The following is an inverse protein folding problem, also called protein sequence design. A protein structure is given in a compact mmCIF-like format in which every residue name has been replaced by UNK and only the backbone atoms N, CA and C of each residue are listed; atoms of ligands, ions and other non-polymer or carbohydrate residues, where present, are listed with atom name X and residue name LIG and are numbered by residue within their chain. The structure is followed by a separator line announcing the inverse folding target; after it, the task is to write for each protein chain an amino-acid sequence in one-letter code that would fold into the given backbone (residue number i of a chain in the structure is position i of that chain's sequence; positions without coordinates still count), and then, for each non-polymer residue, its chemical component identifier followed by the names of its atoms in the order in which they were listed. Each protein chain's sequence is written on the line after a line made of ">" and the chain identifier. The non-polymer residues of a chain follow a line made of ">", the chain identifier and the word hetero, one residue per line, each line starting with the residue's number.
data_IF_379555860667
#
_entry.id   IF_379555860667
#
_cell.length_a   1.000
_cell.length_b   1.000
_cell.length_c   1.000
_cell.angle_alpha   90.00
_cell.angle_beta   90.00
_cell.angle_gamma   90.00
#
_symmetry.space_group_name_H-M   'P 1'
#
loop_
_entity.id
_entity.type
_entity.pdbx_description
1 polymer ?
#
# COMPACT_ATOMS: atom_id res chain seq x y z
N UNK A 1 -14.89 -3.88 -43.75
CA UNK A 1 -13.90 -3.97 -42.32
C UNK A 1 -14.79 -2.57 -41.77
N UNK A 2 -15.01 -2.84 -40.43
CA UNK A 2 -15.46 -1.88 -39.40
C UNK A 2 -14.10 -1.22 -39.68
N UNK A 3 -14.60 0.45 -38.97
CA UNK A 3 -13.82 1.81 -39.10
C UNK A 3 -13.34 1.54 -37.59
N UNK A 4 -12.30 1.47 -36.87
CA UNK A 4 -12.11 1.09 -35.88
C UNK A 4 -12.04 2.65 -35.20
N UNK A 5 -12.35 2.85 -33.69
CA UNK A 5 -13.03 4.22 -32.87
C UNK A 5 -11.62 4.91 -32.84
N UNK A 6 -11.63 6.40 -32.85
CA UNK A 6 -10.27 7.15 -32.82
C UNK A 6 -10.36 6.77 -31.16
N UNK A 7 -10.97 6.36 -30.08
CA UNK A 7 -10.61 6.42 -28.72
C UNK A 7 -9.49 5.08 -28.63
N UNK A 8 -10.23 3.75 -29.41
CA UNK A 8 -9.34 2.56 -29.49
C UNK A 8 -7.99 2.48 -30.20
N UNK A 9 -7.92 3.45 -30.90
CA UNK A 9 -6.80 3.96 -31.66
C UNK A 9 -5.96 4.63 -30.34
N UNK A 10 -6.50 6.13 -29.61
CA UNK A 10 -5.84 6.57 -29.17
C UNK A 10 -5.36 5.44 -27.57
N UNK A 11 -5.83 4.87 -27.02
CA UNK A 11 -5.56 3.40 -25.82
C UNK A 11 -4.63 2.62 -26.41
N UNK A 12 -4.71 2.17 -27.51
CA UNK A 12 -3.66 1.63 -28.56
C UNK A 12 -2.56 2.52 -28.30
N UNK A 13 -2.38 3.62 -29.05
CA UNK A 13 -1.26 4.46 -28.93
C UNK A 13 -0.30 4.54 -28.01
N UNK A 14 -1.27 5.15 -26.65
CA UNK A 14 -0.70 4.73 -25.06
C UNK A 14 -0.09 3.53 -24.77
N UNK A 15 -0.83 2.27 -25.04
CA UNK A 15 -0.16 0.83 -24.79
C UNK A 15 0.86 0.23 -25.57
N UNK A 16 1.35 1.52 -26.71
CA UNK A 16 2.52 1.30 -27.26
C UNK A 16 3.87 2.15 -26.99
N UNK A 17 3.67 3.19 -26.99
CA UNK A 17 4.47 4.13 -25.98
C UNK A 17 4.76 3.26 -24.47
N UNK A 18 3.80 3.10 -23.76
CA UNK A 18 3.92 2.13 -22.81
C UNK A 18 4.28 0.97 -22.84
N UNK A 19 4.65 0.30 -23.77
CA UNK A 19 5.12 -1.24 -23.50
C UNK A 19 6.54 -0.98 -24.32
N UNK A 20 7.17 -0.37 -25.04
CA UNK A 20 8.32 -0.13 -26.27
C UNK A 20 9.09 0.84 -25.87
N UNK A 21 8.87 1.57 -24.87
CA UNK A 21 9.56 2.85 -24.59
C UNK A 21 9.89 3.22 -22.89
N UNK A 22 11.02 3.76 -22.60
CA UNK A 22 11.68 3.94 -21.56
C UNK A 22 12.24 5.19 -21.58
N UNK A 23 13.08 5.60 -20.38
CA UNK A 23 13.52 6.83 -20.68
C UNK A 23 14.77 6.73 -20.92
N UNK A 24 15.48 5.47 -21.35
CA UNK A 24 16.63 4.88 -21.91
C UNK A 24 16.25 4.60 -23.50
N UNK A 25 15.35 3.81 -23.48
CA UNK A 25 14.64 3.69 -24.85
C UNK A 25 13.17 4.28 -25.78
N UNK A 26 13.85 5.54 -26.80
CA UNK A 26 12.61 6.02 -27.21
C UNK A 26 12.09 5.14 -28.20
N UNK A 27 11.03 5.32 -28.93
CA UNK A 27 9.78 4.61 -29.84
C UNK A 27 9.77 5.52 -31.11
N UNK A 28 10.59 5.30 -32.21
CA UNK A 28 10.43 5.97 -33.51
C UNK A 28 8.63 6.10 -34.13
N UNK A 29 8.44 7.30 -34.91
CA UNK A 29 7.23 7.20 -35.32
C UNK A 29 6.94 5.67 -36.41
N UNK A 30 8.29 4.82 -36.83
CA UNK A 30 8.25 3.66 -38.48
C UNK A 30 7.80 2.62 -36.79
N UNK A 31 8.14 2.77 -35.62
CA UNK A 31 7.96 1.48 -34.75
C UNK A 31 6.53 1.41 -34.15
N UNK A 32 6.16 2.76 -33.91
CA UNK A 32 5.19 3.29 -33.40
C UNK A 32 3.88 2.53 -34.52
N UNK A 33 4.03 2.94 -35.67
CA UNK A 33 3.09 2.69 -37.08
C UNK A 33 3.16 0.55 -37.07
N UNK A 34 4.51 0.33 -36.67
CA UNK A 34 4.81 -1.06 -36.90
C UNK A 34 3.25 -1.75 -36.12
N UNK A 35 3.63 -1.24 -34.89
CA UNK A 35 2.68 -2.06 -33.65
C UNK A 35 1.28 -1.39 -33.94
N UNK A 36 0.83 -0.37 -34.10
CA UNK A 36 -0.17 0.34 -34.79
C UNK A 36 -0.73 -1.02 -35.82
N UNK A 37 -0.21 -1.12 -36.77
CA UNK A 37 -0.52 -2.00 -37.75
C UNK A 37 -0.56 -3.26 -36.93
N UNK A 38 0.43 -3.55 -36.63
CA UNK A 38 0.29 -5.36 -35.60
C UNK A 38 -1.07 -5.24 -34.89
N UNK A 39 -1.67 -3.94 -34.28
CA UNK A 39 -2.76 -4.57 -33.29
C UNK A 39 -3.75 -4.29 -33.97
N UNK A 40 -3.97 -3.38 -34.63
CA UNK A 40 -5.45 -2.68 -35.32
C UNK A 40 -5.25 -3.05 -36.35
N UNK A 41 -4.01 -3.20 -37.55
CA UNK A 41 -4.46 -3.08 -39.22
C UNK A 41 -4.28 -2.17 -39.14
N UNK A 42 -4.22 -0.99 -39.04
CA UNK A 42 -4.15 0.49 -39.12
C UNK A 42 -2.81 1.06 -39.22
N UNK A 43 -2.29 2.51 -39.26
CA UNK A 43 -1.42 3.54 -39.45
C UNK A 43 -1.97 4.46 -39.10
N UNK A 44 -1.05 5.24 -38.48
CA UNK A 44 -1.28 6.80 -38.26
C UNK A 44 -0.34 7.94 -38.42
N UNK A 45 -1.05 9.20 -39.49
CA UNK A 45 -0.75 9.97 -39.42
C UNK A 45 0.39 10.81 -38.25
N UNK A 46 1.23 11.51 -38.87
CA UNK A 46 2.01 12.52 -37.49
C UNK A 46 0.79 13.49 -37.08
N UNK A 47 0.16 13.88 -37.86
CA UNK A 47 -0.75 15.22 -37.01
C UNK A 47 -1.38 14.40 -35.67
N UNK A 48 -1.85 13.36 -36.12
CA UNK A 48 -2.83 12.26 -35.52
C UNK A 48 -1.64 12.00 -33.90
N UNK A 49 -0.56 11.52 -34.03
CA UNK A 49 0.45 11.38 -33.46
C UNK A 49 0.72 12.72 -32.04
N UNK A 50 0.94 13.65 -32.78
CA UNK A 50 0.99 14.62 -32.16
C UNK A 50 0.09 15.27 -31.60
N UNK A 51 -1.25 15.36 -32.04
CA UNK A 51 -2.41 15.47 -31.10
C UNK A 51 -2.59 14.79 -30.12
N UNK A 52 -2.21 12.85 -30.05
CA UNK A 52 -2.37 12.36 -28.88
C UNK A 52 -1.23 12.00 -28.17
N UNK A 53 0.06 12.51 -28.41
CA UNK A 53 0.89 12.96 -27.42
C UNK A 53 0.74 14.15 -26.58
N UNK A 54 -0.13 15.40 -26.86
CA UNK A 54 -0.51 16.18 -26.75
C UNK A 54 -1.64 16.29 -25.39
N UNK A 55 -2.59 15.21 -26.38
CA UNK A 55 -3.81 14.51 -25.28
C UNK A 55 -3.50 13.56 -23.90
N UNK A 56 -2.49 13.16 -24.81
CA UNK A 56 -1.43 11.95 -23.35
C UNK A 56 -0.98 13.58 -22.41
N UNK A 57 -0.08 14.24 -22.56
CA UNK A 57 -0.15 15.64 -21.52
C UNK A 57 -0.73 16.12 -21.24
N UNK A 58 -2.24 15.99 -21.68
CA UNK A 58 -3.74 16.83 -20.76
C UNK A 58 -4.19 16.08 -19.88
N UNK A 59 -3.61 14.63 -19.74
CA UNK A 59 -4.67 13.50 -19.15
C UNK A 59 -3.54 13.55 -17.77
N UNK A 60 -2.10 14.13 -17.94
CA UNK A 60 -1.16 14.23 -16.27
C UNK A 60 -0.13 12.92 -16.77
N UNK A 61 -0.23 12.16 -18.44
CA UNK A 61 0.74 11.40 -18.87
C UNK A 61 2.35 12.11 -19.39
N UNK A 62 3.07 11.77 -18.91
CA UNK A 62 4.65 12.72 -19.15
C UNK A 62 5.32 11.89 -20.06
N UNK A 63 4.80 12.28 -21.57
CA UNK A 63 5.69 12.14 -22.64
C UNK A 63 6.28 13.13 -22.80
N UNK A 64 7.89 12.39 -23.10
CA UNK A 64 8.88 13.56 -23.57
C UNK A 64 8.83 14.16 -24.84
N UNK A 65 9.52 15.19 -24.69
CA UNK A 65 9.42 15.48 -26.26
C UNK A 65 10.63 14.75 -27.08
N UNK A 66 10.31 15.42 -28.38
CA UNK A 66 11.27 14.37 -30.04
C UNK A 66 12.87 14.55 -29.39
N UNK A 67 12.85 13.41 -28.58
CA UNK A 67 14.06 12.39 -28.98
C UNK A 67 14.98 12.31 -30.64
N UNK A 68 15.71 13.50 -30.88
CA UNK A 68 16.44 14.01 -32.09
C UNK A 68 18.05 12.36 -31.70
N UNK A 69 17.98 12.22 -31.13
CA UNK A 69 19.40 11.08 -31.16
C UNK A 69 18.57 10.06 -31.57
N UNK A 70 17.94 9.43 -30.74
CA UNK A 70 16.68 7.88 -30.90
C UNK A 70 15.65 8.14 -31.74
N UNK A 71 15.28 9.34 -32.76
CA UNK A 71 14.49 9.40 -33.87
C UNK A 71 13.12 9.24 -32.92
N UNK A 72 12.57 9.63 -31.90
CA UNK A 72 11.39 8.91 -31.55
C UNK A 72 11.28 9.85 -30.24
N UNK A 73 9.79 9.02 -29.62
CA UNK A 73 9.41 9.27 -27.77
C UNK A 73 9.39 8.54 -26.97
N UNK A 74 9.16 8.64 -25.84
CA UNK A 74 9.35 7.88 -24.95
C UNK A 74 8.14 8.46 -23.91
N UNK A 75 7.41 7.06 -22.92
CA UNK A 75 6.35 7.84 -21.84
C UNK A 75 7.76 7.59 -20.15
N UNK A 76 7.81 8.85 -20.05
CA UNK A 76 8.68 8.17 -18.41
C UNK A 76 7.42 7.37 -17.63
N UNK A 77 8.47 6.66 -17.04
CA UNK A 77 7.76 5.68 -16.77
C UNK A 77 7.56 5.95 -14.73
N UNK A 78 5.98 6.09 -14.44
CA UNK A 78 5.61 6.46 -13.25
C UNK A 78 5.18 4.83 -12.67
N UNK A 79 5.68 3.93 -13.43
CA UNK A 79 5.07 2.16 -12.84
C UNK A 79 6.69 1.37 -12.66
N UNK A 80 5.52 0.73 -11.86
CA UNK A 80 6.85 -0.39 -10.67
C UNK A 80 7.75 -1.30 -11.72
N UNK A 81 8.92 -0.99 -11.72
CA UNK A 81 9.67 -2.22 -12.16
C UNK A 81 9.51 -3.39 -11.46
N UNK A 82 9.88 -4.42 -12.65
CA UNK A 82 9.50 -6.16 -12.58
C UNK A 82 10.27 -6.43 -11.22
N UNK A 83 11.35 -5.91 -10.80
CA UNK A 83 12.22 -6.19 -9.24
C UNK A 83 11.27 -5.56 -8.61
N UNK A 84 10.28 -4.71 -8.38
CA UNK A 84 10.17 -3.43 -7.40
C UNK A 84 8.65 -4.16 -7.28
N UNK A 85 8.02 -4.95 -8.07
CA UNK A 85 6.89 -5.46 -7.46
C UNK A 85 6.89 -6.74 -7.05
N UNK A 86 8.22 -7.83 -7.55
CA UNK A 86 8.83 -8.62 -7.34
C UNK A 86 9.35 -8.31 -5.53
N UNK A 87 10.00 -7.28 -5.51
CA UNK A 87 10.13 -7.18 -3.49
C UNK A 87 9.03 -6.42 -2.92
N UNK A 88 8.01 -6.02 -3.23
CA UNK A 88 6.84 -5.88 -2.74
C UNK A 88 5.21 -7.23 -2.17
N UNK A 89 6.04 -7.97 -3.14
CA UNK A 89 5.15 -9.09 -3.25
C UNK A 89 6.11 -9.91 -2.55
N UNK A 90 7.61 -10.13 -2.43
CA UNK A 90 8.15 -11.00 -1.20
C UNK A 90 8.13 -10.60 0.16
N UNK A 91 7.95 -8.88 0.13
CA UNK A 91 7.74 -8.26 1.78
C UNK A 91 6.05 -8.97 2.02
N UNK A 92 5.16 -8.91 1.25
CA UNK A 92 3.75 -9.02 1.73
C UNK A 92 3.69 -10.45 2.19
N UNK A 93 4.41 -11.37 1.32
CA UNK A 93 4.80 -13.20 2.09
C UNK A 93 5.21 -13.07 3.01
N UNK A 94 6.29 -12.28 3.34
CA UNK A 94 7.06 -12.32 5.08
C UNK A 94 6.14 -11.81 6.16
N UNK A 95 5.08 -10.80 5.90
CA UNK A 95 4.53 -10.58 6.78
C UNK A 95 3.49 -11.88 7.59
N UNK A 96 3.41 -11.66 8.89
CA UNK A 96 2.61 -12.94 9.58
C UNK A 96 1.08 -12.38 10.22
N UNK A 97 1.09 -10.74 9.86
CA UNK A 97 -0.25 -10.72 10.58
C UNK A 97 -0.97 -10.88 9.62
N UNK A 98 -1.03 -10.88 8.16
CA UNK A 98 -2.18 -10.76 7.57
C UNK A 98 -2.01 -12.23 6.93
N UNK A 99 -3.55 -12.79 7.24
CA UNK A 99 -3.97 -14.19 6.59
C UNK A 99 -4.01 -14.66 5.50
N UNK A 100 -3.66 -16.21 5.14
CA UNK A 100 -2.88 -16.68 4.03
C UNK A 100 -4.01 -16.15 2.77
N UNK A 101 -5.42 -16.38 2.87
CA UNK A 101 -6.23 -15.96 2.31
C UNK A 101 -5.88 -14.66 1.84
N UNK A 102 -6.14 -13.59 2.28
CA UNK A 102 -5.53 -12.16 2.73
C UNK A 102 -4.17 -11.67 2.05
N UNK A 103 -3.27 -12.68 1.86
CA UNK A 103 -1.81 -12.26 1.28
C UNK A 103 -2.35 -13.14 -0.37
N UNK A 104 -2.57 -14.03 -0.72
CA UNK A 104 -3.42 -14.38 -1.87
C UNK A 104 -4.04 -13.44 -2.63
N UNK A 105 -5.23 -12.84 -2.09
CA UNK A 105 -6.08 -11.92 -2.65
C UNK A 105 -5.35 -10.45 -3.16
N UNK A 106 -4.23 -9.72 -2.02
CA UNK A 106 -3.16 -8.78 -2.05
C UNK A 106 -2.33 -9.18 -3.26
N UNK A 107 -1.64 -10.14 -3.26
CA UNK A 107 -0.43 -10.55 -4.36
C UNK A 107 -1.02 -10.94 -5.95
N UNK A 108 -2.21 -11.24 -6.04
CA UNK A 108 -3.12 -11.14 -7.07
C UNK A 108 -3.21 -9.69 -7.78
N UNK A 109 -3.60 -8.87 -6.70
CA UNK A 109 -3.72 -7.28 -6.75
C UNK A 109 -2.19 -6.73 -7.19
N UNK A 110 -1.17 -6.93 -6.43
CA UNK A 110 0.15 -6.57 -6.77
C UNK A 110 0.64 -6.92 -8.10
N UNK A 111 0.37 -8.39 -8.39
CA UNK A 111 0.98 -8.43 -10.07
C UNK A 111 0.00 -8.02 -10.74
N UNK A 112 -1.06 -7.13 -10.88
CA UNK A 112 -1.89 -6.56 -11.71
C UNK A 112 -1.52 -4.87 -11.54
N UNK A 113 -1.37 -4.24 -10.73
CA UNK A 113 -0.44 -3.26 -10.90
C UNK A 113 0.37 -2.90 -12.02
N UNK A 114 0.81 -4.02 -12.77
CA UNK A 114 0.96 -3.56 -13.69
C UNK A 114 0.22 -4.16 -15.14
N UNK A 115 -0.87 -4.84 -14.65
CA UNK A 115 -0.94 -5.67 -16.03
C UNK A 115 -1.88 -4.63 -16.56
N UNK A 116 -2.69 -3.69 -16.04
CA UNK A 116 -3.41 -2.26 -17.25
C UNK A 116 -1.98 -1.66 -18.16
N UNK A 117 -1.25 -1.94 -17.90
CA UNK A 117 0.09 -0.84 -18.20
C UNK A 117 1.06 -1.50 -19.14
N UNK A 118 1.56 -2.15 -18.92
CA UNK A 118 2.31 -3.11 -19.73
C UNK A 118 2.29 -4.35 -20.56
N UNK A 119 0.77 -5.23 -19.81
CA UNK A 119 0.60 -6.10 -20.77
C UNK A 119 0.89 -7.62 -20.36
N UNK A 120 1.60 -7.30 -19.19
CA UNK A 120 2.24 -8.61 -18.89
C UNK A 120 1.78 -8.62 -16.92
N UNK A 121 1.52 -10.15 -16.53
CA UNK A 121 1.26 -10.30 -15.14
C UNK A 121 2.63 -10.84 -14.67
N UNK A 122 3.03 -10.52 -13.37
CA UNK A 122 4.36 -10.93 -12.74
C UNK A 122 3.95 -12.07 -12.75
N UNK A 123 4.54 -13.47 -13.28
CA UNK A 123 3.57 -14.21 -12.14
C UNK A 123 4.32 -14.68 -11.16
N UNK A 124 3.37 -15.23 -10.27
CA UNK A 124 3.18 -15.51 -9.24
C UNK A 124 3.00 -16.76 -8.50
N UNK A 125 3.89 -17.14 -9.21
CA UNK A 125 4.60 -19.24 -9.20
C UNK A 125 4.99 -18.75 -7.31
N UNK A 126 4.26 -18.92 -6.26
CA UNK A 126 4.15 -18.72 -4.95
C UNK A 126 3.85 -20.02 -3.87
N UNK A 127 5.15 -20.57 -3.50
CA UNK A 127 4.56 -21.10 -2.18
C UNK A 127 4.05 -20.36 -0.83
N UNK A 128 3.28 -19.77 -0.32
CA UNK A 128 2.86 -19.21 0.50
C UNK A 128 2.94 -20.53 1.79
N UNK A 129 4.29 -20.34 2.96
CA UNK A 129 4.25 -20.54 4.03
C UNK A 129 3.64 -20.24 4.90
N UNK A 130 2.14 -20.66 5.69
CA UNK A 130 1.14 -20.81 6.59
C UNK A 130 1.51 -20.64 7.64
N UNK A 131 2.55 -21.04 8.55
CA UNK A 131 3.42 -21.32 9.57
C UNK A 131 3.36 -19.99 9.57
N UNK A 132 2.67 -19.60 11.48
CA UNK A 132 2.80 -18.23 11.68
C UNK A 132 1.95 -17.26 11.13
N UNK A 133 1.27 -17.58 10.00
CA UNK A 133 0.14 -16.45 9.17
C UNK A 133 -1.18 -16.52 10.63
N UNK A 134 -1.55 -15.26 10.55
CA UNK A 134 -2.27 -14.95 11.55
C UNK A 134 -3.85 -15.31 11.14
N UNK A 135 -4.77 -15.59 11.99
CA UNK A 135 -6.43 -16.01 11.57
C UNK A 135 -7.64 -15.43 11.80
N UNK A 136 -6.92 -13.95 12.04
CA UNK A 136 -7.64 -12.60 12.44
C UNK A 136 -8.28 -11.68 10.75
N UNK A 137 -9.46 -12.49 9.89
CA UNK A 137 -10.09 -11.95 8.82
C UNK A 137 -10.48 -10.45 9.16
N UNK A 138 -10.39 -9.98 9.97
CA UNK A 138 -10.74 -8.13 10.65
C UNK A 138 -9.43 -7.52 10.54
N UNK A 139 -8.21 -8.08 10.15
CA UNK A 139 -7.12 -7.35 10.54
C UNK A 139 -7.42 -5.89 9.35
N UNK A 140 -7.42 -5.64 8.18
CA UNK A 140 -8.13 -4.77 7.65
C UNK A 140 -9.07 -3.82 8.15
N UNK A 141 -9.69 -4.23 8.52
CA UNK A 141 -10.91 -3.58 9.66
C UNK A 141 -10.18 -2.90 10.56
N UNK A 142 -9.28 -3.82 11.42
CA UNK A 142 -8.82 -2.88 12.58
C UNK A 142 -7.61 -1.90 12.43
N UNK A 143 -7.05 -2.16 11.23
CA UNK A 143 -6.17 -1.31 10.75
C UNK A 143 -6.97 0.11 10.37
N UNK A 144 -8.08 -0.06 9.94
CA UNK A 144 -8.68 1.40 9.60
C UNK A 144 -9.28 2.31 11.21
N UNK A 145 -10.20 0.94 11.74
CA UNK A 145 -10.81 1.98 12.93
C UNK A 145 -9.32 2.51 13.96
N UNK A 146 -8.22 1.49 13.56
CA UNK A 146 -7.17 2.71 14.52
C UNK A 146 -6.93 3.98 14.22
N UNK A 147 -6.57 3.72 12.39
CA UNK A 147 -6.08 4.84 11.70
C UNK A 147 -7.27 6.06 11.88
N UNK A 148 -8.04 5.70 11.73
CA UNK A 148 -9.48 7.02 11.90
C UNK A 148 -9.59 7.45 13.37
N UNK A 149 -9.18 6.61 14.49
CA UNK A 149 -9.13 6.80 16.04
C UNK A 149 -8.00 8.25 15.62
N UNK A 150 -6.83 7.47 15.95
CA UNK A 150 -5.69 8.58 15.59
C UNK A 150 -6.09 9.96 14.77
N UNK A 151 -6.46 9.96 13.25
CA UNK A 151 -6.82 10.97 12.56
C UNK A 151 -8.19 11.90 13.54
N UNK A 152 -9.06 10.83 14.21
CA UNK A 152 -9.85 12.11 14.52
C UNK A 152 -9.32 11.87 15.95
N UNK A 153 -7.71 12.11 16.63
CA UNK A 153 -7.43 12.17 17.90
C UNK A 153 -8.83 11.90 19.03
N UNK A 154 -9.07 10.81 18.81
CA UNK A 154 -10.15 9.87 19.65
C UNK A 154 -9.54 8.17 19.96
N UNK A 155 -9.89 8.07 21.67
CA UNK A 155 -9.77 7.11 22.58
C UNK A 155 -10.15 6.15 21.46
N UNK A 156 -9.36 4.78 22.02
CA UNK A 156 -10.00 3.20 21.41
C UNK A 156 -10.53 2.05 22.53
N UNK A 157 -11.71 1.95 22.29
CA UNK A 157 -11.50 0.13 23.25
C UNK A 157 -10.90 -1.12 22.42
N UNK A 158 -11.11 -1.99 22.82
CA UNK A 158 -10.91 -3.38 22.66
C UNK A 158 -10.42 -4.48 23.54
N UNK A 159 -10.50 -5.34 22.64
CA UNK A 159 -10.34 -6.89 23.56
C UNK A 159 -9.02 -7.57 23.23
N UNK A 160 -8.16 -7.85 24.12
CA UNK A 160 -6.38 -8.20 23.27
C UNK A 160 -6.47 -9.70 24.18
N UNK A 161 -6.34 -10.40 22.36
CA UNK A 161 -6.14 -12.19 22.85
C UNK A 161 -4.14 -12.35 22.83
N UNK A 162 -3.89 -12.74 23.41
CA UNK A 162 -2.34 -12.37 23.92
C UNK A 162 -1.66 -13.16 23.05
N UNK A 163 -2.38 -15.34 23.60
CA UNK A 163 -1.73 -16.11 23.18
C UNK A 163 -2.74 -16.82 21.27
N UNK A 164 -2.25 -17.96 21.16
CA UNK A 164 -2.55 -18.38 20.11
C UNK A 164 -4.80 -19.02 20.68
N UNK A 165 -5.17 -18.45 20.26
CA UNK A 165 -6.65 -19.06 20.63
C UNK A 165 -6.92 -20.09 19.33
N UNK A 166 -6.20 -20.95 19.47
CA UNK A 166 -6.85 -21.64 17.88
C UNK A 166 -7.69 -23.40 18.66
N UNK A 167 -7.81 -23.26 20.14
CA UNK A 167 -8.75 -24.29 20.89
C UNK A 167 -9.74 -23.15 22.01
N UNK A 168 -10.70 -22.52 20.82
CA UNK A 168 -12.17 -22.07 21.89
C UNK A 168 -11.92 -21.69 23.23
N UNK A 169 -11.24 -21.27 23.81
CA UNK A 169 -10.53 -21.26 25.51
C UNK A 169 -9.93 -20.15 25.55
N UNK A 170 -9.91 -19.82 26.32
CA UNK A 170 -9.24 -18.35 27.15
C UNK A 170 -8.73 -17.14 25.92
N UNK A 171 -10.00 -16.43 25.01
CA UNK A 171 -9.91 -15.40 25.37
C UNK A 171 -10.42 -14.33 26.23
N UNK A 172 -9.90 -13.45 26.67
CA UNK A 172 -10.47 -12.98 28.11
C UNK A 172 -12.20 -12.58 28.25
N UNK A 173 -13.08 -13.52 28.05
CA UNK A 173 -14.51 -13.43 28.16
C UNK A 173 -14.51 -13.58 29.85
N UNK A 174 -14.49 -11.98 30.54
CA UNK A 174 -15.19 -11.61 31.20
C UNK A 174 -14.74 -12.33 32.48
N UNK A 175 -13.74 -11.43 33.80
CA UNK A 175 -14.45 -11.51 34.84
C UNK A 175 -15.51 -10.65 35.33
N UNK A 176 -16.39 -11.69 36.39
CA UNK A 176 -17.91 -10.68 36.52
C UNK A 176 -18.05 -9.20 36.68
N UNK A 177 -16.91 -8.51 36.90
CA UNK A 177 -17.27 -7.39 36.82
C UNK A 177 -17.04 -6.39 35.21
N UNK A 178 -17.32 -6.92 34.13
CA UNK A 178 -17.10 -6.36 32.69
C UNK A 178 -15.84 -5.81 32.46
N UNK A 179 -14.40 -6.05 33.11
CA UNK A 179 -13.49 -5.48 32.61
C UNK A 179 -12.54 -5.89 31.76
N UNK A 180 -13.56 -6.84 30.44
CA UNK A 180 -12.08 -7.41 29.43
C UNK A 180 -12.04 -6.27 28.54
N UNK A 181 -12.57 -5.15 28.48
CA UNK A 181 -11.95 -3.90 27.53
C UNK A 181 -10.42 -3.20 28.09
N UNK A 182 -9.80 -3.48 26.89
CA UNK A 182 -8.12 -2.59 27.33
C UNK A 182 -9.14 -0.82 26.55
N UNK A 183 -9.35 0.53 27.39
CA UNK A 183 -9.67 1.49 27.01
C UNK A 183 -7.85 2.67 26.86
N UNK A 184 -7.19 2.93 25.47
CA UNK A 184 -6.30 3.53 25.37
C UNK A 184 -6.51 4.66 24.66
N UNK A 185 -5.42 5.63 24.80
CA UNK A 185 -5.09 6.19 23.74
C UNK A 185 -3.92 6.09 22.71
N UNK A 186 -4.87 6.61 21.11
CA UNK A 186 -3.92 5.51 20.26
C UNK A 186 -2.72 6.91 19.71
N UNK A 187 -1.38 6.53 19.55
CA UNK A 187 -0.60 7.34 19.11
C UNK A 187 -0.18 7.33 17.44
N UNK A 188 0.51 5.77 17.48
CA UNK A 188 0.74 5.34 15.88
C UNK A 188 0.73 4.28 15.83
N UNK A 189 0.98 3.78 14.62
CA UNK A 189 0.87 2.23 13.98
C UNK A 189 2.20 1.97 13.76
N UNK A 190 3.33 1.19 13.62
CA UNK A 190 4.48 0.52 13.30
C UNK A 190 4.57 -1.04 12.76
N UNK A 191 4.68 -1.15 12.14
CA UNK A 191 5.15 -2.11 11.09
C UNK A 191 6.62 -2.67 11.50
N UNK A 192 7.03 -3.78 12.22
CA UNK A 192 8.39 -4.43 12.33
C UNK A 192 8.83 -5.32 11.39
N UNK A 193 8.30 -5.28 9.97
CA UNK A 193 8.55 -6.10 8.88
C UNK A 193 7.86 -7.41 8.78
N UNK A 194 7.38 -8.26 10.53
CA UNK A 194 6.62 -9.13 10.76
C UNK A 194 5.78 -8.95 11.00
N UNK A 195 4.99 -7.89 11.95
CA UNK A 195 3.75 -8.02 12.83
C UNK A 195 3.37 -6.09 12.81
N UNK A 196 2.48 -6.03 12.47
CA UNK A 196 1.98 -4.30 13.00
C UNK A 196 1.07 -4.19 14.49
N UNK A 197 2.04 -2.92 15.14
CA UNK A 197 1.77 -2.31 16.62
C UNK A 197 0.83 -1.39 16.68
N UNK A 198 -0.30 -1.17 17.79
CA UNK A 198 -0.69 -0.29 17.97
C UNK A 198 0.26 0.45 19.11
N UNK A 199 0.83 1.37 18.61
CA UNK A 199 1.85 2.25 19.86
C UNK A 199 0.43 3.01 20.55
N UNK A 200 0.32 2.99 21.75
CA UNK A 200 -0.58 3.85 22.43
C UNK A 200 -0.12 4.27 24.26
N UNK A 201 -1.14 4.77 24.90
CA UNK A 201 -0.76 4.97 26.24
C UNK A 201 -1.95 4.88 26.99
N UNK A 202 -1.99 4.03 28.26
CA UNK A 202 -3.43 4.27 28.94
C UNK A 202 -3.70 5.41 29.92
N UNK A 203 -4.80 5.57 30.07
CA UNK A 203 -4.77 6.62 31.08
C UNK A 203 -4.69 6.71 32.37
N UNK A 204 -4.07 5.69 32.89
CA UNK A 204 -3.48 5.11 34.50
C UNK A 204 -2.34 4.86 34.37
N UNK A 205 -1.66 4.61 33.06
CA UNK A 205 -0.08 4.49 32.56
C UNK A 205 0.81 5.26 32.43
N UNK A 206 1.74 6.37 32.93
CA UNK A 206 2.32 7.24 32.17
C UNK A 206 3.70 6.36 31.71
N UNK A 207 3.54 5.13 31.06
CA UNK A 207 4.28 4.35 29.77
C UNK A 207 3.95 3.93 28.59
N UNK A 208 4.64 4.14 27.11
CA UNK A 208 4.45 3.56 26.05
C UNK A 208 4.14 1.97 26.10
N UNK A 209 2.94 1.77 25.63
CA UNK A 209 2.65 0.09 25.58
C UNK A 209 2.47 0.02 24.18
N UNK A 210 2.77 -1.23 23.58
CA UNK A 210 2.50 -1.66 22.57
C UNK A 210 1.77 -3.18 22.19
N UNK A 211 0.69 -2.97 20.87
CA UNK A 211 -0.22 -4.05 21.08
C UNK A 211 -0.32 -4.17 19.80
N UNK A 212 -0.36 -5.86 19.57
CA UNK A 212 -0.56 -6.39 17.80
C UNK A 212 -1.74 -6.40 17.60
N UNK A 213 -1.84 -5.66 16.56
CA UNK A 213 -3.03 -5.40 15.66
C UNK A 213 -3.77 -6.95 15.57
N UNK A 214 -3.22 -7.58 15.41
CA UNK A 214 -3.83 -8.72 14.74
C UNK A 214 -4.15 -9.46 16.49
N UNK A 215 -4.18 -9.19 16.97
CA UNK A 215 -4.10 -9.82 18.39
C UNK A 215 -5.38 -8.83 19.05
N UNK A 216 -6.25 -7.90 18.52
CA UNK A 216 -7.06 -7.09 18.69
C UNK A 216 -8.20 -7.40 18.38
N UNK A 217 -9.33 -7.71 19.07
CA UNK A 217 -10.94 -7.93 18.77
C UNK A 217 -11.39 -6.99 18.88
N UNK A 218 -12.94 -6.76 18.49
CA UNK A 218 -13.67 -5.82 18.77
C UNK A 218 -13.52 -4.05 19.23
N UNK A 219 -12.52 -3.76 18.51
CA UNK A 219 -12.08 -2.17 18.26
C UNK A 219 -13.19 -1.42 18.16
N UNK A 220 -13.70 -0.87 18.79
CA UNK A 220 -14.62 0.48 19.02
C UNK A 220 -13.71 1.92 19.15
N UNK A 221 -13.89 2.76 18.33
CA UNK A 221 -13.89 4.26 18.50
C UNK A 221 -14.15 4.95 19.35
N UNK A 222 -14.34 5.53 20.24
CA UNK A 222 -15.08 6.47 21.57
C UNK A 222 -15.32 7.77 21.56
N UNK A 223 -16.12 8.42 21.42
CA UNK A 223 -16.47 10.02 21.55
C UNK A 223 -15.30 10.61 22.55
N UNK A 224 -15.06 10.23 23.28
CA UNK A 224 -13.41 10.83 24.11
C UNK A 224 -12.47 11.18 23.47
N UNK A 225 -11.89 12.46 23.43
CA UNK A 225 -10.95 12.74 22.82
C UNK A 225 -9.25 12.00 23.48
N UNK A 226 -8.18 11.53 23.05
CA UNK A 226 -7.10 11.20 23.42
C UNK A 226 -6.40 12.42 24.56
N UNK A 227 -6.36 11.98 25.67
CA UNK A 227 -5.26 12.79 26.43
C UNK A 227 -4.21 13.76 26.26
N UNK A 228 -4.01 14.86 26.46
CA UNK A 228 -3.45 16.10 25.88
C UNK A 228 -2.02 15.32 26.00
N UNK A 229 -1.92 14.89 25.14
CA UNK A 229 -0.10 14.26 24.57
C UNK A 229 1.10 15.18 24.98
N UNK A 230 1.44 16.53 25.40
CA UNK A 230 2.10 17.62 25.71
C UNK A 230 2.90 17.13 26.85
N UNK A 231 2.84 15.53 27.70
CA UNK A 231 3.49 14.81 28.58
C UNK A 231 4.59 14.14 27.77
N UNK A 232 4.40 13.80 26.57
CA UNK A 232 5.02 12.70 25.35
C UNK A 232 6.34 13.47 25.46
N UNK A 233 6.71 14.40 25.25
CA UNK A 233 8.21 15.51 24.96
C UNK A 233 9.25 14.88 26.14
N UNK A 234 8.94 14.17 27.52
CA UNK A 234 9.74 13.61 28.20
C UNK A 234 9.93 12.31 28.73
N UNK A 235 9.27 11.36 27.63
CA UNK A 235 9.14 9.92 27.88
C UNK A 235 10.88 9.61 27.40
N UNK A 236 10.76 8.32 28.57
CA UNK A 236 11.62 7.67 28.36
C UNK A 236 11.03 6.26 27.96
N UNK A 237 11.39 5.45 26.63
CA UNK A 237 10.63 4.14 26.16
C UNK A 237 10.34 3.19 27.40
N UNK A 238 9.49 2.86 27.55
CA UNK A 238 9.03 2.06 28.52
C UNK A 238 8.44 0.65 28.26
N UNK A 239 9.08 -0.53 29.35
CA UNK A 239 9.26 -1.73 28.98
C UNK A 239 8.44 -2.94 28.95
N UNK A 240 8.48 -2.90 27.84
CA UNK A 240 7.15 -4.10 27.05
C UNK A 240 7.71 -4.45 26.25
N UNK A 241 8.34 -3.97 25.17
CA UNK A 241 8.99 -4.55 23.93
C UNK A 241 10.53 -5.18 23.84
N UNK A 242 11.15 -6.03 23.58
CA UNK A 242 12.54 -6.25 23.64
C UNK A 242 13.44 -4.70 23.18
N UNK A 243 14.77 -4.58 24.11
CA UNK A 243 15.05 -3.82 23.70
C UNK A 243 15.76 -3.37 22.59
N UNK A 244 15.67 -4.39 21.41
CA UNK A 244 15.82 -3.89 20.34
C UNK A 244 14.66 -2.98 19.35
N UNK A 245 13.32 -3.53 20.09
CA UNK A 245 12.31 -2.93 19.14
C UNK A 245 11.93 -1.41 19.71
N UNK A 246 12.23 -1.50 21.00
CA UNK A 246 12.30 0.17 21.58
C UNK A 246 13.05 0.95 21.20
N UNK A 247 14.19 0.48 21.18
CA UNK A 247 15.19 1.31 19.78
C UNK A 247 14.91 1.30 18.83
N UNK A 248 14.58 0.99 17.98
CA UNK A 248 13.48 0.99 16.34
C UNK A 248 12.55 2.03 16.47
N UNK A 249 11.74 1.64 16.94
CA UNK A 249 10.17 2.56 17.17
C UNK A 249 10.96 4.10 17.42
N UNK A 250 11.95 4.03 18.64
CA UNK A 250 12.43 5.64 18.91
C UNK A 250 12.82 5.90 18.13
N UNK A 251 13.68 5.29 16.79
CA UNK A 251 14.18 5.64 15.37
C UNK A 251 13.53 5.93 14.03
N UNK A 252 12.35 5.24 14.35
CA UNK A 252 11.24 5.67 12.89
C UNK A 252 10.58 6.24 13.62
N UNK A 253 9.97 6.75 14.15
CA UNK A 253 9.50 7.64 14.65
C UNK A 253 10.30 9.21 14.55
N UNK A 254 11.51 9.08 14.64
CA UNK A 254 12.43 10.43 14.17
C UNK A 254 12.78 9.90 12.87
N UNK A 255 12.49 9.16 11.56
CA UNK A 255 12.74 8.95 10.77
C UNK A 255 11.79 9.23 9.75
N UNK A 256 10.17 9.01 9.96
CA UNK A 256 9.87 9.55 9.44
C UNK A 256 9.40 10.33 8.30
N UNK A 257 9.40 10.33 6.67
CA UNK A 257 8.64 10.44 5.82
C UNK A 257 7.80 10.79 5.26
N UNK A 258 7.05 11.71 5.71
CA UNK A 258 6.00 11.63 4.47
C UNK A 258 5.91 11.67 3.19
N UNK A 259 5.19 10.82 2.61
CA UNK A 259 5.34 10.25 1.31
C UNK A 259 3.78 10.19 0.58
N UNK A 260 3.78 11.29 -0.04
CA UNK A 260 2.13 11.34 -0.50
C UNK A 260 0.97 12.70 0.13
N UNK A 261 0.68 13.82 -0.25
CA UNK A 261 -0.16 14.40 0.61
C UNK A 261 -1.16 14.56 0.00
N UNK A 262 -2.46 14.96 0.10
CA UNK A 262 -3.81 15.04 -0.79
C UNK A 262 -4.43 16.76 -1.10
N UNK A 263 -3.80 17.30 -1.83
CA UNK A 263 -4.39 18.34 -2.44
C UNK A 263 -4.89 18.32 -3.68
N UNK A 264 -4.94 16.90 -4.47
CA UNK A 264 -6.72 16.40 -5.18
C UNK A 264 -5.93 17.31 -6.60
N UNK A 265 -4.95 17.75 -7.19
CA UNK A 265 -4.66 18.71 -7.88
C UNK A 265 -3.89 17.87 -9.02
N UNK A 266 -3.63 16.76 -8.84
CA UNK A 266 -2.37 16.13 -9.61
C UNK A 266 -2.67 14.93 -9.87
N UNK A 267 -4.24 14.58 -10.62
CA UNK A 267 -4.54 13.58 -11.48
C UNK A 267 -5.07 13.68 -12.71
#
# INVERSE_FOLDING_TARGET
>A
MEKVSNNIKFCAFINILRTYSSEDVSISIKEINYHMKKKLGITLDRRTMYAYIKDMRNIGLEVSDYDKEKEGYFLKDFFFKEYELKLLMDSVKASKFITKKKTEELLEKISTLNFIFRGRIVESNVFIDDTGKNINEKIYDNLNLINEAITQNKKITFNYCQNDCNQGIGCNEKDDNGKGHLKVNPISMVNNHENYYLVSIQDNLEEITYYRIENMKSIEILEEKIKDLSFIENFSYGLNASDNMETIIAQDLKEYVEIGGNDGTKY
#
